data_IF_240019003370
#
_entry.id   IF_240019003370
#
_cell.length_a   1.000
_cell.length_b   1.000
_cell.length_c   1.000
_cell.angle_alpha   90.00
_cell.angle_beta   90.00
_cell.angle_gamma   90.00
#
_symmetry.space_group_name_H-M   'P 1'
#
loop_
_entity.id
_entity.type
_entity.pdbx_description
1 polymer ?
#
# COMPACT_ATOMS: atom_id res chain seq x y z
N UNK A 1 -8.19 28.55 12.79
CA UNK A 1 -7.35 27.55 11.45
C UNK A 1 -8.39 27.38 10.54
N UNK A 2 -7.24 27.86 9.64
CA UNK A 2 -7.69 28.03 8.24
C UNK A 2 -7.94 26.87 7.15
N UNK A 3 -9.02 26.29 7.16
CA UNK A 3 -8.85 25.00 6.56
C UNK A 3 -8.66 25.45 5.28
N UNK A 4 -9.13 26.52 4.73
CA UNK A 4 -8.65 26.54 3.24
C UNK A 4 -7.38 26.37 2.65
N UNK A 5 -6.16 26.61 3.95
CA UNK A 5 -4.72 26.55 3.10
C UNK A 5 -4.35 25.04 3.39
N UNK A 6 -5.20 24.23 3.64
CA UNK A 6 -4.88 22.78 3.56
C UNK A 6 -5.64 22.36 2.58
N UNK A 7 -6.53 22.77 1.81
CA UNK A 7 -7.10 21.97 0.38
C UNK A 7 -6.90 23.65 -0.58
N UNK A 8 -5.74 23.49 -0.75
CA UNK A 8 -5.01 23.92 -2.16
C UNK A 8 -5.51 22.83 -3.19
N UNK A 9 -5.58 23.31 -4.30
CA UNK A 9 -5.98 22.29 -5.46
C UNK A 9 -4.74 21.55 -5.60
N UNK A 10 -3.64 22.13 -5.12
CA UNK A 10 -2.35 20.70 -5.32
C UNK A 10 -2.44 19.80 -4.44
N UNK A 11 -2.84 19.91 -3.02
CA UNK A 11 -2.96 19.35 -2.00
C UNK A 11 -3.74 18.00 -2.42
N UNK A 12 -4.78 18.57 -2.83
CA UNK A 12 -6.23 17.43 -3.40
C UNK A 12 -5.40 16.89 -4.49
N UNK A 13 -4.96 16.99 -5.44
CA UNK A 13 -4.19 16.13 -6.35
C UNK A 13 -3.03 14.93 -5.55
N UNK A 14 -2.75 15.17 -4.51
CA UNK A 14 -1.62 14.33 -4.05
C UNK A 14 -2.96 13.17 -3.08
N UNK A 15 -3.45 13.92 -2.35
CA UNK A 15 -4.03 12.81 -1.50
C UNK A 15 -5.18 11.97 -2.36
N UNK A 16 -5.80 12.74 -3.54
CA UNK A 16 -6.38 12.42 -4.45
C UNK A 16 -5.87 10.79 -5.19
N UNK A 17 -4.74 11.03 -5.80
CA UNK A 17 -3.96 10.23 -6.32
C UNK A 17 -3.27 9.04 -5.25
N UNK A 18 -3.08 9.62 -3.94
CA UNK A 18 -3.11 8.49 -2.94
C UNK A 18 -4.10 7.26 -2.87
N UNK A 19 -4.95 8.15 -2.86
CA UNK A 19 -6.44 7.40 -2.64
C UNK A 19 -6.92 6.56 -4.34
N UNK A 20 -6.32 6.79 -5.00
CA UNK A 20 -6.77 6.17 -6.69
C UNK A 20 -5.32 4.94 -6.95
N UNK A 21 -4.55 5.04 -6.58
CA UNK A 21 -3.31 4.11 -5.77
C UNK A 21 -3.95 3.11 -5.11
N UNK A 22 -4.05 3.24 -3.55
CA UNK A 22 -4.54 2.53 -2.99
C UNK A 22 -6.20 1.29 -3.57
N UNK A 23 -6.95 2.82 -4.07
CA UNK A 23 -8.08 1.68 -4.50
C UNK A 23 -7.45 0.62 -5.60
N UNK A 24 -6.45 1.06 -6.58
CA UNK A 24 -6.32 -0.05 -7.73
C UNK A 24 -5.37 -1.17 -7.18
N UNK A 25 -4.18 -0.37 -5.75
CA UNK A 25 -4.11 -1.78 -5.00
C UNK A 25 -4.76 -3.07 -4.67
N UNK A 26 -5.88 -2.59 -3.85
CA UNK A 26 -6.46 -2.92 -3.19
C UNK A 26 -7.82 -4.17 -4.05
N UNK A 27 -8.27 -2.67 -5.44
CA UNK A 27 -9.03 -3.96 -6.25
C UNK A 27 -8.08 -5.22 -6.56
N UNK A 28 -6.94 -5.06 -7.69
CA UNK A 28 -6.42 -5.63 -7.88
C UNK A 28 -6.10 -7.23 -7.05
N UNK A 29 -6.20 -6.83 -5.53
CA UNK A 29 -6.07 -7.71 -4.49
C UNK A 29 -7.28 -8.49 -4.31
N UNK A 30 -8.46 -7.85 -4.39
CA UNK A 30 -9.39 -8.42 -4.69
C UNK A 30 -9.78 -9.47 -5.89
N UNK A 31 -9.10 -8.62 -6.80
CA UNK A 31 -9.41 -10.14 -8.02
C UNK A 31 -8.75 -11.09 -7.96
N UNK A 32 -7.34 -11.37 -7.34
CA UNK A 32 -6.64 -12.21 -7.31
C UNK A 32 -7.43 -13.55 -6.05
N UNK A 33 -7.97 -12.91 -5.24
CA UNK A 33 -8.44 -13.14 -3.45
C UNK A 33 -9.53 -14.56 -4.52
N UNK A 34 -10.51 -13.74 -5.49
CA UNK A 34 -11.57 -14.34 -5.73
C UNK A 34 -11.55 -15.40 -6.83
N UNK A 35 -9.94 -15.25 -7.17
CA UNK A 35 -9.38 -16.70 -8.12
C UNK A 35 -9.18 -17.55 -7.03
N UNK A 36 -9.04 -17.33 -6.09
CA UNK A 36 -8.70 -18.77 -5.49
C UNK A 36 -9.69 -19.32 -4.49
N UNK A 37 -11.01 -19.03 -4.82
CA UNK A 37 -11.97 -19.57 -4.05
C UNK A 37 -11.84 -19.75 -2.49
N UNK A 38 -10.88 -18.47 -2.09
CA UNK A 38 -10.81 -18.47 -0.39
C UNK A 38 -11.46 -17.20 0.49
N UNK A 39 -12.01 -17.40 1.20
CA UNK A 39 -12.78 -16.68 2.18
C UNK A 39 -11.95 -15.25 2.17
N UNK A 40 -12.40 -14.47 1.24
CA UNK A 40 -11.98 -12.89 1.62
C UNK A 40 -11.69 -12.27 3.17
N UNK A 41 -13.19 -12.74 3.89
CA UNK A 41 -12.91 -12.09 5.17
C UNK A 41 -11.81 -12.22 6.14
N UNK A 42 -11.20 -13.64 5.44
CA UNK A 42 -10.11 -14.46 6.78
C UNK A 42 -8.66 -13.38 6.50
N UNK A 43 -8.87 -12.49 5.80
CA UNK A 43 -7.39 -12.11 5.45
C UNK A 43 -6.86 -10.50 5.79
N UNK A 44 -5.98 -10.18 6.38
CA UNK A 44 -5.75 -9.26 6.55
C UNK A 44 -6.14 -7.77 6.29
N UNK A 45 -5.74 -7.95 4.32
CA UNK A 45 -6.31 -6.48 3.50
C UNK A 45 -7.75 -6.43 3.67
N UNK A 46 -8.44 -7.44 3.88
CA UNK A 46 -9.99 -7.41 4.28
C UNK A 46 -10.66 -6.79 5.79
N UNK A 47 -8.99 -6.28 6.66
CA UNK A 47 -9.44 -5.96 7.72
C UNK A 47 -9.94 -4.32 8.07
N UNK A 48 -10.59 -4.42 9.08
CA UNK A 48 -10.59 -2.47 9.34
C UNK A 48 -9.09 -1.51 9.07
N UNK A 49 -8.52 -2.44 9.74
CA UNK A 49 -6.52 -2.09 10.36
C UNK A 49 -6.41 -1.43 8.91
N UNK A 50 -6.35 -1.92 7.51
CA UNK A 50 -6.07 -1.38 6.66
C UNK A 50 -6.61 -0.23 6.27
N UNK A 51 -7.43 0.05 6.00
CA UNK A 51 -9.09 1.52 6.29
C UNK A 51 -8.47 2.80 7.07
N UNK A 52 -8.05 2.20 8.10
CA UNK A 52 -7.47 2.78 9.10
C UNK A 52 -6.30 3.35 8.74
N UNK A 53 -5.06 2.64 8.38
CA UNK A 53 -3.72 3.24 7.82
C UNK A 53 -3.64 4.29 6.87
N UNK A 54 -4.98 3.38 5.57
CA UNK A 54 -5.10 4.64 4.52
C UNK A 54 -5.48 5.83 5.11
N UNK A 55 -6.60 6.02 5.69
CA UNK A 55 -7.37 7.01 6.45
C UNK A 55 -6.38 8.01 7.05
N UNK A 56 -5.56 7.45 7.97
CA UNK A 56 -4.32 7.95 8.79
C UNK A 56 -3.24 8.70 7.79
N UNK A 57 -3.16 7.86 7.05
CA UNK A 57 -1.70 8.07 5.71
C UNK A 57 -2.22 9.37 5.25
N UNK A 58 -3.54 9.35 4.88
CA UNK A 58 -4.54 10.47 4.22
C UNK A 58 -4.21 11.79 4.91
N UNK A 59 -4.69 12.00 6.30
CA UNK A 59 -4.68 13.05 7.48
C UNK A 59 -3.33 13.16 7.17
N UNK A 60 -2.54 12.31 7.65
CA UNK A 60 -0.49 12.94 7.53
C UNK A 60 -0.05 13.40 6.36
N UNK A 61 -0.47 13.06 4.89
CA UNK A 61 0.12 13.64 4.33
C UNK A 61 -0.85 15.25 4.04
N UNK A 62 -2.14 15.35 4.41
CA UNK A 62 -2.76 16.78 4.20
C UNK A 62 -1.64 17.78 5.35
N UNK A 63 -1.72 17.07 6.37
CA UNK A 63 -0.23 18.04 7.04
C UNK A 63 1.16 17.96 6.54
N UNK A 64 1.64 17.20 6.14
CA UNK A 64 2.80 17.42 5.34
C UNK A 64 3.33 18.72 4.70
N UNK A 65 4.25 19.60 5.51
CA UNK A 65 4.78 20.73 4.92
C UNK A 65 6.06 20.56 4.34
N UNK A 66 6.48 19.54 4.21
CA UNK A 66 7.69 19.45 3.05
C UNK A 66 7.02 19.15 1.65
N UNK A 67 7.06 19.27 0.36
CA UNK A 67 6.71 18.70 -0.78
C UNK A 67 7.42 17.11 -1.32
N UNK A 68 7.14 16.79 -1.99
CA UNK A 68 7.54 15.12 -2.63
C UNK A 68 7.36 14.21 -1.54
N UNK A 69 6.26 13.94 -0.49
CA UNK A 69 6.03 12.88 0.26
C UNK A 69 5.18 11.91 -0.74
N UNK A 70 4.24 12.38 -1.45
CA UNK A 70 3.61 11.32 -2.07
C UNK A 70 5.03 10.44 -3.29
N UNK A 71 5.46 11.28 -3.78
CA UNK A 71 6.86 10.74 -4.56
C UNK A 71 7.76 9.85 -4.10
N UNK A 72 8.04 9.73 -2.62
CA UNK A 72 8.44 9.43 -1.99
C UNK A 72 8.01 7.77 -1.75
N UNK A 73 6.98 8.19 -1.21
CA UNK A 73 5.74 6.74 -1.18
C UNK A 73 5.56 6.00 -2.06
N UNK A 74 5.57 6.63 -3.59
CA UNK A 74 5.70 5.68 -5.06
C UNK A 74 7.02 5.21 -4.92
N UNK A 75 8.21 5.80 -4.69
CA UNK A 75 9.44 5.17 -4.55
C UNK A 75 9.59 3.63 -3.67
N UNK A 76 8.94 4.12 -2.40
CA UNK A 76 9.06 2.77 -1.57
C UNK A 76 8.30 1.81 -1.34
N UNK A 77 7.31 2.36 -2.50
CA UNK A 77 6.29 0.96 -2.90
C UNK A 77 6.70 0.21 -4.13
N UNK A 78 7.61 1.36 -4.89
CA UNK A 78 8.08 0.46 -5.95
C UNK A 78 9.51 -0.72 -5.70
N UNK A 79 10.46 0.05 -5.12
CA UNK A 79 11.00 -0.64 -4.23
C UNK A 79 10.99 -2.29 -3.37
N UNK A 80 9.71 -1.38 -2.66
CA UNK A 80 8.64 -2.78 -1.93
C UNK A 80 8.51 -3.99 -2.91
N UNK A 81 7.58 -3.65 -3.78
CA UNK A 81 7.40 -4.75 -4.98
C UNK A 81 8.43 -5.37 -5.72
N UNK A 82 10.06 -4.65 -5.54
CA UNK A 82 10.87 -5.45 -6.14
C UNK A 82 11.36 -6.27 -5.37
N UNK A 83 11.30 -6.23 -4.25
CA UNK A 83 12.04 -7.10 -3.08
C UNK A 83 10.75 -8.11 -3.13
N UNK A 84 9.48 -7.72 -3.03
CA UNK A 84 8.96 -8.88 -3.00
C UNK A 84 9.09 -9.82 -4.43
N UNK A 85 9.19 -9.91 -5.58
CA UNK A 85 9.55 -10.48 -6.30
C UNK A 85 10.65 -10.95 -6.36
N UNK A 86 11.77 -10.29 -5.79
CA UNK A 86 12.93 -10.99 -5.37
C UNK A 86 12.76 -12.12 -4.25
N UNK A 87 11.91 -12.06 -3.59
CA UNK A 87 11.34 -13.66 -2.54
C UNK A 87 11.02 -14.06 -3.38
N UNK A 88 9.64 -14.12 -3.81
CA UNK A 88 8.84 -15.06 -4.93
C UNK A 88 9.99 -15.76 -5.61
N UNK A 89 11.10 -15.26 -6.66
CA UNK A 89 12.40 -15.98 -7.05
C UNK A 89 13.28 -16.64 -6.13
N UNK A 90 13.22 -15.74 -5.23
CA UNK A 90 14.35 -16.85 -4.08
C UNK A 90 13.57 -17.90 -3.73
N UNK A 91 12.51 -17.88 -3.11
CA UNK A 91 12.06 -19.69 -2.56
C UNK A 91 11.74 -19.87 -3.57
N UNK A 92 10.87 -19.62 -4.92
CA UNK A 92 11.48 -20.69 -6.30
C UNK A 92 12.56 -21.85 -6.61
N UNK A 93 13.74 -20.61 -6.33
CA UNK A 93 14.57 -21.31 -6.21
C UNK A 93 14.96 -22.09 -5.38
N UNK A 94 15.10 -21.80 -3.86
CA UNK A 94 15.72 -22.47 -3.18
C UNK A 94 14.64 -23.71 -3.00
N UNK A 95 13.44 -23.71 -2.78
CA UNK A 95 12.66 -24.92 -2.85
C UNK A 95 12.61 -25.92 -3.99
N UNK A 96 13.60 -25.39 -5.06
CA UNK A 96 12.63 -26.00 -6.52
C UNK A 96 11.55 -25.88 -6.53
N UNK A 97 10.82 -25.32 -6.66
CA UNK A 97 9.33 -25.17 -7.26
C UNK A 97 8.97 -24.30 -7.55
N UNK A 98 8.10 -24.51 -9.25
CA UNK A 98 7.68 -23.62 -9.52
C UNK A 98 6.61 -22.56 -8.94
N UNK A 99 6.67 -21.17 -8.67
CA UNK A 99 5.60 -20.53 -7.77
C UNK A 99 3.93 -20.26 -8.41
N UNK A 100 3.07 -20.65 -7.65
CA UNK A 100 1.85 -20.83 -8.21
C UNK A 100 1.28 -19.50 -8.26
N UNK A 101 -0.31 -19.61 -8.28
CA UNK A 101 -1.27 -18.46 -8.16
C UNK A 101 -0.83 -17.56 -6.88
N UNK A 102 -1.37 -19.11 -5.39
CA UNK A 102 -1.22 -18.68 -4.31
C UNK A 102 -0.51 -18.42 -3.45
N UNK A 103 1.16 -18.70 -4.09
CA UNK A 103 2.57 -17.53 -3.58
C UNK A 103 2.02 -16.21 -4.43
N UNK A 104 1.87 -16.16 -5.51
CA UNK A 104 1.45 -15.10 -5.82
C UNK A 104 0.45 -13.91 -5.03
N UNK A 105 -0.63 -14.39 -4.91
CA UNK A 105 -1.34 -13.65 -3.81
C UNK A 105 -0.80 -13.90 -2.38
N UNK A 106 -0.25 -14.48 -1.63
CA UNK A 106 0.26 -14.38 -0.60
C UNK A 106 1.26 -13.62 -0.62
N UNK A 107 2.12 -13.27 -1.13
CA UNK A 107 3.71 -12.24 -1.38
C UNK A 107 2.83 -10.87 -1.63
N UNK A 108 1.53 -10.73 -2.64
CA UNK A 108 1.30 -9.86 -2.79
C UNK A 108 0.20 -9.01 -1.92
N UNK A 109 -0.15 -9.89 -0.38
CA UNK A 109 -1.07 -9.80 0.91
C UNK A 109 0.14 -8.85 1.25
N UNK A 110 0.93 -9.40 1.87
CA UNK A 110 2.31 -9.00 2.44
C UNK A 110 3.00 -7.84 1.67
N UNK A 111 2.49 -7.76 1.05
CA UNK A 111 3.29 -6.51 0.39
C UNK A 111 2.08 -5.12 0.24
N UNK A 112 0.99 -5.56 0.27
CA UNK A 112 -0.11 -4.30 1.37
C UNK A 112 -0.29 -4.20 2.21
N UNK A 113 0.29 -5.26 3.36
CA UNK A 113 -0.12 -5.08 4.83
C UNK A 113 1.14 -4.47 4.96
N UNK A 114 2.30 -4.32 4.28
CA UNK A 114 3.61 -3.73 4.60
C UNK A 114 3.47 -2.36 4.43
N UNK A 115 2.42 -2.32 3.07
CA UNK A 115 2.44 -0.82 2.73
C UNK A 115 1.50 0.32 2.90
N UNK A 116 0.91 0.04 3.66
CA UNK A 116 -0.86 -0.02 3.99
C UNK A 116 -0.39 0.79 5.40
N UNK A 117 0.46 -0.22 6.02
CA UNK A 117 0.80 -0.50 7.44
C UNK A 117 1.54 0.82 7.80
N UNK A 118 3.14 0.36 6.79
CA UNK A 118 4.24 1.35 7.15
C UNK A 118 4.16 2.90 6.12
N UNK A 119 3.11 3.07 5.06
CA UNK A 119 2.83 4.77 4.99
C UNK A 119 2.45 5.88 5.84
N UNK A 120 1.52 5.38 6.84
CA UNK A 120 1.27 6.27 8.19
C UNK A 120 2.57 6.97 9.02
N UNK A 121 3.29 5.42 9.48
CA UNK A 121 4.34 5.35 9.80
C UNK A 121 5.64 6.28 9.94
N UNK A 122 5.90 6.24 8.61
CA UNK A 122 6.34 6.70 7.52
C UNK A 122 6.05 7.86 7.57
N UNK A 123 4.88 8.65 7.11
CA UNK A 123 4.74 9.86 6.83
C UNK A 123 5.01 10.77 8.34
N UNK A 124 4.77 9.91 9.20
CA UNK A 124 4.86 10.62 10.70
C UNK A 124 6.44 10.88 11.24
N UNK A 125 7.39 10.06 10.76
CA UNK A 125 8.80 9.87 10.97
C UNK A 125 9.65 11.31 10.18
N UNK A 126 8.70 11.58 8.44
CA UNK A 126 8.45 12.68 7.92
C UNK A 126 8.84 13.92 8.47
N UNK A 127 7.92 14.00 9.40
CA UNK A 127 7.21 15.24 10.17
C UNK A 127 8.56 15.38 11.27
N UNK A 128 8.78 14.88 11.34
CA UNK A 128 10.11 14.95 12.58
C UNK A 128 11.05 15.91 11.78
#
# INVERSE_FOLDING_TARGET
MELSKYLSPKKIGVYSLFLLLSWGLLYAWLVLIHKMDEQVASTLPSSPIIYGCIALSVVTLVIQQKAGALTELLVIAFWLMVIFVYLIITFTVLLNAMPDIDDLVFYYECYLIIFFGGSPLYLMMRMI
#
